data_IF_163272213361
#
_entry.id   IF_163272213361
#
_cell.length_a   1.000
_cell.length_b   1.000
_cell.length_c   1.000
_cell.angle_alpha   90.00
_cell.angle_beta   90.00
_cell.angle_gamma   90.00
#
_symmetry.space_group_name_H-M   'P 1'
#
loop_
_entity.id
_entity.type
_entity.pdbx_description
1 polymer ?
#
# COMPACT_ATOMS: atom_id res chain seq x y z
N UNK A 1 -3.99 -40.85 24.66
CA UNK A 1 -2.84 -40.01 25.01
C UNK A 1 -1.55 -41.04 23.79
N UNK A 2 -1.42 -40.31 22.80
CA UNK A 2 -0.58 -40.56 21.92
C UNK A 2 0.10 -39.70 21.31
N UNK A 3 0.40 -38.16 21.70
CA UNK A 3 1.01 -37.36 21.11
C UNK A 3 2.79 -36.66 21.22
N UNK A 4 3.40 -37.80 22.26
CA UNK A 4 4.86 -37.20 22.70
C UNK A 4 5.91 -38.20 22.18
N UNK A 5 5.50 -38.14 20.73
CA UNK A 5 7.04 -38.10 19.99
C UNK A 5 7.00 -37.51 18.60
N UNK A 6 6.15 -37.40 17.91
CA UNK A 6 6.41 -36.81 16.93
C UNK A 6 6.42 -35.27 17.09
N UNK A 7 5.75 -34.08 18.03
CA UNK A 7 5.69 -33.13 18.18
C UNK A 7 7.17 -32.74 19.05
N UNK A 8 8.07 -33.92 19.38
CA UNK A 8 8.76 -33.51 20.69
C UNK A 8 10.25 -33.18 19.42
N UNK A 9 9.89 -34.00 18.53
CA UNK A 9 11.26 -34.12 17.18
C UNK A 9 10.88 -32.84 16.35
N UNK A 10 9.69 -32.24 16.35
CA UNK A 10 9.38 -31.37 15.54
C UNK A 10 9.91 -29.96 16.46
N UNK A 11 9.40 -30.42 17.97
CA UNK A 11 10.16 -29.19 18.56
C UNK A 11 12.02 -28.95 18.31
N UNK A 12 12.23 -30.23 18.50
CA UNK A 12 13.95 -30.26 18.28
C UNK A 12 14.82 -29.37 17.40
N UNK A 13 13.89 -29.78 15.64
CA UNK A 13 14.25 -29.70 14.44
C UNK A 13 14.02 -28.08 14.32
N UNK A 14 13.20 -27.54 15.11
CA UNK A 14 12.83 -25.91 14.50
C UNK A 14 13.90 -25.06 15.40
N UNK A 15 14.13 -23.96 14.18
CA UNK A 15 14.48 -22.93 14.80
C UNK A 15 13.99 -22.06 15.93
N UNK A 16 14.59 -20.99 16.76
CA UNK A 16 13.64 -20.19 17.34
C UNK A 16 13.17 -19.32 16.34
N UNK A 17 13.26 -19.28 15.24
CA UNK A 17 12.62 -18.28 14.33
C UNK A 17 11.17 -19.41 13.74
N UNK A 18 11.73 -20.55 13.54
CA UNK A 18 10.23 -21.32 13.36
C UNK A 18 9.53 -21.64 14.41
N UNK A 19 9.78 -21.76 15.43
CA UNK A 19 8.75 -21.96 16.51
C UNK A 19 8.11 -20.45 16.69
N UNK A 20 8.45 -19.22 16.46
CA UNK A 20 7.75 -18.13 17.20
C UNK A 20 6.99 -17.66 15.94
N UNK A 21 6.99 -18.19 14.41
CA UNK A 21 6.58 -18.29 13.59
C UNK A 21 5.11 -19.37 13.27
N UNK A 22 5.24 -20.17 13.93
CA UNK A 22 4.50 -21.54 14.01
C UNK A 22 3.37 -20.62 15.26
N UNK A 23 4.34 -20.42 16.21
CA UNK A 23 3.32 -19.65 16.94
C UNK A 23 2.20 -18.25 17.06
N UNK A 24 2.85 -18.05 16.21
CA UNK A 24 2.27 -16.35 16.09
C UNK A 24 1.02 -16.54 14.69
N UNK A 25 0.96 -18.07 13.80
CA UNK A 25 0.12 -18.48 13.20
C UNK A 25 -0.96 -19.22 13.79
N UNK A 26 -0.49 -19.75 15.12
CA UNK A 26 -1.68 -20.53 15.90
C UNK A 26 -2.26 -19.37 16.82
N UNK A 27 -2.08 -18.66 16.84
CA UNK A 27 -2.81 -17.57 17.75
C UNK A 27 -3.66 -16.68 17.07
N UNK A 28 -3.48 -16.77 15.46
CA UNK A 28 -3.86 -15.90 14.44
C UNK A 28 -5.72 -15.70 14.81
N UNK A 29 -5.95 -14.83 15.31
CA UNK A 29 -7.27 -13.90 15.31
C UNK A 29 -7.61 -14.48 16.97
N UNK A 30 -6.73 -15.28 17.38
CA UNK A 30 -7.24 -15.62 18.93
C UNK A 30 -6.62 -15.19 20.02
N UNK A 31 -7.19 -13.57 20.30
CA UNK A 31 -6.77 -12.23 21.11
C UNK A 31 -6.35 -13.55 22.52
N UNK A 32 -7.60 -14.00 22.99
CA UNK A 32 -7.48 -14.60 24.11
C UNK A 32 -5.93 -15.82 24.42
N UNK A 33 -5.37 -16.75 23.04
CA UNK A 33 -4.31 -17.42 22.77
C UNK A 33 -3.46 -16.61 22.97
N UNK A 34 -3.16 -15.71 22.67
CA UNK A 34 -2.34 -14.59 21.88
C UNK A 34 -1.65 -14.26 23.65
N UNK A 35 -2.51 -13.80 24.93
CA UNK A 35 -2.34 -13.28 25.99
C UNK A 35 -2.08 -14.80 26.67
N UNK A 36 -2.16 -16.10 26.46
CA UNK A 36 -2.58 -16.71 27.36
C UNK A 36 -0.64 -17.19 26.76
N UNK A 37 -0.35 -17.32 25.77
CA UNK A 37 0.83 -18.05 25.12
C UNK A 37 2.09 -17.48 25.03
N UNK A 38 2.03 -16.38 24.97
CA UNK A 38 3.04 -15.17 24.77
C UNK A 38 4.46 -14.97 25.94
N UNK A 39 3.83 -15.79 27.27
CA UNK A 39 5.29 -16.25 27.97
C UNK A 39 5.81 -17.19 27.37
N UNK A 40 5.28 -18.09 26.78
CA UNK A 40 5.85 -19.20 25.97
C UNK A 40 6.62 -19.04 25.04
N UNK A 41 7.05 -18.15 24.36
CA UNK A 41 7.48 -17.96 23.33
C UNK A 41 8.98 -17.14 23.59
N UNK A 42 8.93 -16.43 24.55
CA UNK A 42 9.71 -15.47 24.67
C UNK A 42 10.94 -15.61 24.71
N UNK A 43 11.60 -17.02 25.57
CA UNK A 43 12.71 -17.25 25.05
C UNK A 43 13.28 -17.57 23.45
N UNK A 44 12.13 -17.95 22.87
CA UNK A 44 12.65 -17.89 21.23
C UNK A 44 12.73 -16.55 20.96
N UNK A 45 11.74 -15.49 20.66
CA UNK A 45 11.90 -14.42 20.61
C UNK A 45 13.12 -13.73 21.05
N UNK A 46 13.72 -13.96 22.34
CA UNK A 46 14.87 -13.75 22.63
C UNK A 46 16.27 -14.08 21.90
N UNK A 47 16.44 -14.95 21.26
CA UNK A 47 17.07 -16.23 19.91
C UNK A 47 16.75 -15.21 19.02
N UNK A 48 15.92 -15.15 18.99
CA UNK A 48 15.64 -14.50 17.12
C UNK A 48 16.51 -13.14 17.56
N UNK A 49 16.27 -12.65 18.28
CA UNK A 49 16.68 -11.04 18.38
C UNK A 49 17.65 -10.92 18.81
N UNK A 50 18.82 -12.06 18.56
CA UNK A 50 20.18 -12.60 19.01
C UNK A 50 20.27 -12.86 17.41
N UNK A 51 19.71 -13.25 16.62
CA UNK A 51 20.54 -13.89 15.23
C UNK A 51 20.28 -12.45 14.45
N UNK A 52 21.20 -12.71 13.23
CA UNK A 52 21.90 -11.99 11.83
C UNK A 52 20.55 -11.72 11.30
N UNK A 53 19.78 -10.63 11.10
CA UNK A 53 18.53 -10.38 11.16
C UNK A 53 17.22 -10.47 12.02
N UNK A 54 17.34 -10.60 13.32
CA UNK A 54 16.51 -10.47 14.19
C UNK A 54 15.45 -9.50 14.15
N UNK A 55 16.03 -8.34 13.70
CA UNK A 55 14.80 -6.90 13.93
C UNK A 55 14.08 -7.64 12.41
N UNK A 56 14.51 -7.80 11.38
CA UNK A 56 13.24 -7.58 10.16
C UNK A 56 12.57 -9.15 10.75
N UNK A 57 13.56 -10.18 11.27
CA UNK A 57 12.49 -10.98 11.53
C UNK A 57 10.70 -10.48 12.88
N UNK A 58 11.38 -9.75 13.48
CA UNK A 58 10.78 -9.43 14.42
C UNK A 58 10.07 -8.27 14.07
N UNK A 59 10.21 -7.11 13.17
CA UNK A 59 9.40 -6.14 11.98
C UNK A 59 8.35 -7.06 11.32
N UNK A 60 8.80 -8.48 10.69
CA UNK A 60 7.80 -9.35 10.11
C UNK A 60 6.32 -9.82 10.72
N UNK A 61 6.87 -10.37 12.12
CA UNK A 61 6.33 -10.95 12.61
C UNK A 61 4.86 -9.98 13.92
N UNK A 62 5.32 -9.01 14.25
CA UNK A 62 4.89 -7.93 15.09
C UNK A 62 3.95 -7.41 13.75
N UNK A 63 3.91 -7.63 12.81
CA UNK A 63 3.31 -6.40 11.26
C UNK A 63 2.23 -7.92 11.43
N UNK A 64 2.79 -8.98 11.12
CA UNK A 64 1.84 -10.23 10.86
C UNK A 64 0.64 -10.45 12.20
N UNK A 65 1.23 -10.17 13.51
CA UNK A 65 0.02 -10.03 14.76
C UNK A 65 -0.86 -9.24 14.42
N UNK A 66 -0.14 -7.53 14.65
CA UNK A 66 -1.26 -6.71 14.34
C UNK A 66 -2.73 -6.88 13.54
N UNK A 67 -1.84 -7.36 12.02
CA UNK A 67 -2.82 -7.76 10.70
C UNK A 67 -3.79 -8.77 10.98
N UNK A 68 -3.13 -9.68 12.22
CA UNK A 68 -4.82 -11.00 12.39
C UNK A 68 -5.37 -10.62 13.66
N UNK A 69 -4.91 -9.61 14.22
CA UNK A 69 -6.18 -9.02 15.36
C UNK A 69 -6.67 -7.76 15.46
N UNK A 70 -7.44 -8.09 14.88
CA UNK A 70 -8.29 -6.46 14.48
C UNK A 70 -8.74 -5.91 15.91
N UNK A 71 -9.09 -6.48 16.48
CA UNK A 71 -9.95 -6.05 18.06
C UNK A 71 -8.67 -5.46 19.00
N UNK A 72 -6.86 -5.94 18.76
CA UNK A 72 -6.29 -5.01 19.35
C UNK A 72 -5.71 -4.27 18.65
N UNK A 73 -5.44 -3.18 19.24
CA UNK A 73 -5.04 -1.94 18.76
C UNK A 73 -2.87 -2.36 19.13
N UNK A 74 -2.02 -1.26 18.58
CA UNK A 74 -0.73 -1.57 18.27
C UNK A 74 -0.52 -1.23 19.77
N UNK A 75 -0.89 -0.68 20.74
CA UNK A 75 -0.15 -0.17 22.05
C UNK A 75 -1.13 -1.81 22.89
N UNK A 76 -2.36 -2.21 22.37
CA UNK A 76 -2.47 -3.64 22.98
C UNK A 76 -1.23 -4.72 23.13
N UNK A 77 -1.07 -4.58 21.89
CA UNK A 77 -0.06 -5.89 21.09
C UNK A 77 1.40 -5.84 22.29
N UNK A 78 1.48 -4.40 22.12
CA UNK A 78 2.71 -3.93 23.03
C UNK A 78 2.68 -4.40 24.23
N UNK A 79 1.75 -4.03 24.99
CA UNK A 79 1.71 -4.41 26.89
C UNK A 79 1.48 -6.16 27.20
N UNK A 80 1.09 -6.34 25.59
CA UNK A 80 0.98 -8.21 26.08
C UNK A 80 2.48 -8.36 25.84
N UNK A 81 2.85 -8.23 24.61
CA UNK A 81 4.22 -8.72 24.55
C UNK A 81 5.15 -8.09 26.02
N UNK A 82 5.18 -6.76 26.25
CA UNK A 82 6.14 -6.34 27.13
C UNK A 82 5.78 -6.97 28.92
N UNK A 83 4.64 -7.52 29.11
CA UNK A 83 4.48 -8.76 30.44
C UNK A 83 5.46 -10.14 30.14
N UNK A 84 5.72 -10.20 28.55
CA UNK A 84 6.39 -11.52 28.00
C UNK A 84 7.53 -11.78 27.86
N UNK A 85 8.24 -10.39 27.55
CA UNK A 85 9.09 -10.10 27.12
C UNK A 85 10.22 -10.26 28.25
N UNK A 86 11.63 -10.33 27.97
CA UNK A 86 13.01 -9.51 29.18
C UNK A 86 13.02 -7.79 28.33
N UNK A 87 14.01 -7.40 29.29
CA UNK A 87 14.53 -6.12 28.96
C UNK A 87 14.52 -5.55 27.67
N UNK A 88 15.85 -6.60 27.07
CA UNK A 88 15.95 -5.73 25.49
C UNK A 88 15.02 -6.12 24.82
N UNK A 89 13.93 -7.48 24.58
CA UNK A 89 12.72 -7.67 24.05
C UNK A 89 12.25 -6.62 24.13
N UNK A 90 11.69 -5.92 24.82
CA UNK A 90 10.74 -5.21 25.23
C UNK A 90 11.08 -3.76 24.47
N UNK A 91 12.30 -2.95 24.73
CA UNK A 91 12.53 -1.93 23.75
C UNK A 91 12.37 -1.92 22.70
N UNK A 92 13.14 -2.87 22.14
CA UNK A 92 12.91 -3.56 20.48
C UNK A 92 11.09 -3.62 20.19
N UNK A 93 10.74 -4.16 20.79
CA UNK A 93 9.39 -4.34 20.41
C UNK A 93 8.38 -3.22 20.49
N UNK A 94 9.01 -2.07 21.29
CA UNK A 94 7.86 -0.66 21.16
C UNK A 94 8.07 0.10 20.53
N UNK A 95 9.29 0.11 19.77
CA UNK A 95 9.94 0.66 19.15
C UNK A 95 9.73 0.50 18.10
N UNK A 96 9.45 -1.03 17.59
CA UNK A 96 8.85 -1.16 16.11
C UNK A 96 7.82 -1.74 15.99
N UNK A 97 7.00 -1.86 17.20
CA UNK A 97 5.49 -1.28 17.12
C UNK A 97 4.91 0.32 16.81
N UNK A 98 5.74 1.05 17.53
CA UNK A 98 6.09 2.64 17.07
C UNK A 98 5.56 2.71 16.00
N UNK A 99 7.13 2.30 14.99
CA UNK A 99 7.30 2.90 13.54
C UNK A 99 6.36 1.79 12.75
N UNK A 100 5.61 0.55 13.16
CA UNK A 100 4.18 -0.04 12.56
C UNK A 100 3.60 0.74 12.66
N UNK A 101 2.94 1.55 13.57
CA UNK A 101 1.93 2.47 13.51
C UNK A 101 2.34 3.82 12.60
N UNK A 102 3.51 4.65 12.95
CA UNK A 102 3.50 5.74 12.26
C UNK A 102 3.46 5.36 10.79
N UNK A 103 3.93 4.11 10.15
CA UNK A 103 4.11 3.59 9.02
C UNK A 103 2.83 4.07 8.54
N UNK A 104 2.07 3.12 8.92
CA UNK A 104 0.32 3.07 8.66
C UNK A 104 -0.16 4.34 8.58
N UNK A 105 0.15 5.54 9.69
CA UNK A 105 -1.12 6.65 9.32
C UNK A 105 -0.21 7.80 7.97
N UNK A 106 1.33 7.76 8.34
CA UNK A 106 1.76 7.78 6.81
C UNK A 106 1.09 7.17 5.82
N UNK A 107 1.00 6.26 5.40
CA UNK A 107 0.32 5.20 3.95
C UNK A 107 -1.47 5.80 4.33
N UNK A 108 -2.23 5.74 5.24
CA UNK A 108 -3.13 6.10 5.26
C UNK A 108 -4.03 7.41 4.99
N UNK A 109 -3.02 8.31 5.44
CA UNK A 109 -2.41 10.12 5.23
C UNK A 109 -3.05 9.70 3.79
N UNK A 110 -1.54 9.66 2.93
CA UNK A 110 -1.27 9.85 1.90
C UNK A 110 -2.82 9.08 0.87
N UNK A 111 -3.25 8.25 1.29
CA UNK A 111 -3.64 7.19 0.47
C UNK A 111 -5.20 7.95 0.67
N UNK A 112 -5.53 8.70 1.40
CA UNK A 112 -7.17 9.36 2.36
C UNK A 112 -6.63 10.90 1.30
N UNK A 113 -5.65 11.49 0.96
CA UNK A 113 -5.46 12.71 0.20
C UNK A 113 -5.37 12.35 -1.29
N UNK A 114 -5.20 11.40 -1.74
CA UNK A 114 -5.44 10.85 -2.94
C UNK A 114 -6.77 10.51 -3.45
N UNK A 115 -7.59 9.90 -2.74
CA UNK A 115 -8.83 9.54 -2.95
C UNK A 115 -9.31 10.71 -2.88
N UNK A 116 -9.53 11.30 -1.74
CA UNK A 116 -9.91 12.93 -1.74
C UNK A 116 -9.91 13.68 -3.01
N UNK A 117 -8.53 13.92 -3.19
CA UNK A 117 -8.44 14.72 -4.23
C UNK A 117 -9.44 14.08 -5.75
N UNK A 118 -9.07 12.57 -5.77
CA UNK A 118 -10.00 12.54 -7.16
C UNK A 118 -11.16 12.28 -6.74
N UNK A 119 -12.14 12.50 -5.60
CA UNK A 119 -13.34 12.50 -5.70
C UNK A 119 -13.39 13.97 -5.59
N UNK A 120 -13.15 15.15 -4.84
CA UNK A 120 -13.25 16.45 -5.26
C UNK A 120 -13.50 16.50 -6.69
N UNK A 121 -12.02 16.11 -7.59
CA UNK A 121 -11.50 16.71 -8.97
C UNK A 121 -13.39 16.10 -10.16
N UNK A 122 -14.13 15.02 -9.75
CA UNK A 122 -14.86 14.27 -9.86
C UNK A 122 -15.90 15.40 -9.72
N UNK A 123 -16.26 15.35 -8.65
CA UNK A 123 -17.65 16.54 -8.51
C UNK A 123 -17.02 17.72 -9.11
N UNK A 124 -16.02 18.30 -9.02
CA UNK A 124 -15.75 20.01 -9.72
C UNK A 124 -16.01 19.62 -11.52
N UNK A 125 -15.52 18.05 -12.00
CA UNK A 125 -15.78 17.85 -13.58
C UNK A 125 -17.22 18.14 -13.57
N UNK A 126 -17.87 16.87 -13.26
CA UNK A 126 -19.39 16.95 -12.92
C UNK A 126 -19.99 18.23 -12.85
N UNK A 127 -19.91 19.25 -12.19
CA UNK A 127 -20.64 19.97 -11.84
C UNK A 127 -20.01 20.77 -13.14
N UNK A 128 -18.85 20.86 -13.73
CA UNK A 128 -18.59 22.33 -15.07
C UNK A 128 -19.09 21.31 -16.21
N UNK A 129 -18.84 19.99 -16.69
CA UNK A 129 -19.11 19.38 -17.43
C UNK A 129 -20.21 18.22 -17.54
N UNK A 130 -21.04 18.38 -16.81
CA UNK A 130 -21.99 17.93 -16.78
C UNK A 130 -21.81 16.10 -16.43
N UNK A 131 -22.69 15.24 -16.75
CA UNK A 131 -22.06 13.99 -15.89
C UNK A 131 -21.09 13.06 -16.88
N UNK A 132 -19.91 12.44 -16.22
CA UNK A 132 -18.76 11.58 -16.75
C UNK A 132 -19.24 10.44 -17.21
N UNK A 133 -18.69 9.86 -18.24
CA UNK A 133 -18.48 9.19 -18.62
C UNK A 133 -18.08 7.98 -17.65
N UNK A 134 -18.58 6.60 -17.20
CA UNK A 134 -18.16 6.02 -16.53
C UNK A 134 -16.37 5.67 -16.44
N UNK A 135 -16.11 5.34 -17.50
CA UNK A 135 -14.37 5.07 -18.37
C UNK A 135 -13.29 6.51 -17.54
N UNK A 136 -13.85 7.65 -17.64
CA UNK A 136 -12.97 8.74 -17.15
C UNK A 136 -13.10 8.61 -15.68
N UNK A 137 -14.34 8.62 -15.10
CA UNK A 137 -14.48 8.14 -13.50
C UNK A 137 -13.71 7.69 -13.05
N UNK A 138 -13.04 6.34 -13.41
CA UNK A 138 -12.60 5.60 -13.33
C UNK A 138 -10.76 5.80 -13.40
N UNK A 139 -10.33 6.31 -14.45
CA UNK A 139 -9.40 6.63 -14.86
C UNK A 139 -9.27 7.87 -13.52
N UNK A 140 -9.72 8.83 -13.02
CA UNK A 140 -9.28 9.72 -12.28
C UNK A 140 -9.89 9.14 -10.55
N UNK A 141 -10.37 8.37 -10.37
CA UNK A 141 -10.20 7.15 -9.05
C UNK A 141 -9.22 6.83 -9.19
N UNK A 142 -8.31 5.80 -9.91
CA UNK A 142 -7.29 5.46 -10.05
C UNK A 142 -6.08 6.14 -10.75
N UNK A 143 -6.09 7.55 -10.56
CA UNK A 143 -4.90 8.65 -10.84
C UNK A 143 -3.83 8.66 -9.66
N UNK A 144 -2.87 9.06 -9.66
CA UNK A 144 -1.53 9.22 -8.75
C UNK A 144 -1.70 10.55 -8.58
N UNK A 145 -1.37 11.00 -7.22
CA UNK A 145 -1.14 12.50 -6.69
C UNK A 145 -1.17 13.72 -7.87
N UNK A 146 0.32 13.48 -8.24
CA UNK A 146 0.74 14.09 -9.34
C UNK A 146 -0.18 14.52 -10.45
N UNK A 147 -0.55 13.07 -11.05
CA UNK A 147 -1.67 13.64 -12.25
C UNK A 147 -3.35 14.39 -11.83
N UNK A 148 -3.31 13.78 -10.30
CA UNK A 148 -4.34 14.81 -10.19
C UNK A 148 -4.53 15.99 -9.76
N UNK A 149 -2.90 16.74 -9.39
CA UNK A 149 -3.17 18.27 -9.22
C UNK A 149 -2.28 18.77 -10.79
N UNK A 150 -2.06 18.00 -11.56
CA UNK A 150 -1.93 18.68 -12.80
C UNK A 150 -3.43 18.63 -13.58
N UNK A 151 -4.32 17.70 -13.75
CA UNK A 151 -5.91 17.47 -13.61
C UNK A 151 -6.57 18.78 -13.45
N UNK A 152 -6.36 19.30 -11.81
CA UNK A 152 -7.16 19.84 -11.06
C UNK A 152 -6.54 21.68 -11.46
N UNK A 153 -5.33 21.39 -11.77
CA UNK A 153 -4.81 22.97 -12.58
C UNK A 153 -5.19 22.92 -13.62
N UNK A 154 -5.29 22.02 -14.74
CA UNK A 154 -6.25 22.46 -15.88
C UNK A 154 -6.81 22.89 -15.84
N UNK A 155 -8.33 22.20 -14.78
CA UNK A 155 -9.39 22.62 -14.91
C UNK A 155 -9.85 24.58 -14.92
N UNK A 156 -8.61 25.34 -14.38
CA UNK A 156 -9.03 26.44 -14.71
C UNK A 156 -9.33 26.90 -15.86
N UNK A 157 -8.70 26.38 -16.47
CA UNK A 157 -8.28 27.35 -17.97
C UNK A 157 -9.09 26.43 -19.10
N UNK A 158 -8.62 25.15 -19.20
CA UNK A 158 -9.70 24.00 -20.17
C UNK A 158 -11.05 24.55 -20.36
N UNK A 159 -11.28 24.21 -21.65
CA UNK A 159 -12.41 24.08 -22.07
C UNK A 159 -13.49 23.13 -22.41
N UNK A 160 -12.86 22.20 -22.54
CA UNK A 160 -13.37 20.73 -22.73
C UNK A 160 -12.46 19.68 -21.35
N UNK A 161 -13.00 18.62 -21.25
CA UNK A 161 -12.88 17.42 -20.21
C UNK A 161 -11.72 17.06 -20.79
N UNK A 162 -11.84 16.72 -22.55
CA UNK A 162 -10.58 16.15 -22.80
C UNK A 162 -9.25 17.27 -22.89
N UNK A 163 -9.18 18.27 -22.86
CA UNK A 163 -7.88 19.25 -22.45
C UNK A 163 -7.37 19.25 -20.65
N UNK A 164 -8.50 19.08 -19.83
CA UNK A 164 -8.52 18.80 -18.60
C UNK A 164 -7.37 17.48 -18.60
N UNK A 165 -8.17 16.54 -19.07
CA UNK A 165 -7.55 15.05 -18.92
C UNK A 165 -6.01 14.70 -20.00
N UNK A 166 -5.77 15.99 -20.58
CA UNK A 166 -4.62 15.96 -21.96
C UNK A 166 -4.83 14.79 -22.53
N UNK A 167 -6.26 14.53 -22.85
CA UNK A 167 -5.94 13.56 -24.29
C UNK A 167 -5.88 14.00 -25.30
N UNK A 168 -4.41 13.66 -25.88
CA UNK A 168 -4.33 13.88 -27.00
C UNK A 168 -5.23 14.10 -28.50
N UNK A 169 -5.98 14.86 -28.90
CA UNK A 169 -6.79 15.03 -30.54
C UNK A 169 -5.63 13.62 -31.03
N UNK A 170 -6.55 12.76 -31.38
CA UNK A 170 -6.58 11.78 -32.33
C UNK A 170 -5.66 12.24 -33.22
N UNK A 171 -4.46 12.18 -33.68
CA UNK A 171 -3.59 12.74 -34.95
C UNK A 171 -3.82 12.80 -36.09
N UNK A 172 -4.40 14.16 -36.12
CA UNK A 172 -4.97 14.99 -37.63
C UNK A 172 -3.48 14.75 -38.18
N UNK A 173 -3.35 13.13 -38.68
CA UNK A 173 -1.90 13.71 -40.01
C UNK A 173 -2.41 12.62 -40.86
N UNK A 174 -3.79 12.79 -41.48
CA UNK A 174 -4.03 11.91 -42.54
C UNK A 174 -4.82 13.33 -43.51
N UNK A 175 -4.54 14.38 -43.50
CA UNK A 175 -5.26 15.35 -44.56
C UNK A 175 -4.94 16.56 -44.79
N UNK A 176 -3.37 16.40 -45.29
CA UNK A 176 -2.90 17.54 -45.94
C UNK A 176 -2.47 16.91 -47.27
N UNK A 177 -3.19 16.85 -48.52
CA UNK A 177 -3.25 16.25 -49.64
C UNK A 177 -3.37 17.81 -50.19
N UNK A 178 -2.23 18.98 -50.96
CA UNK A 178 -2.16 19.82 -51.83
C UNK A 178 -2.87 19.48 -52.47
N UNK A 179 -4.03 19.77 -53.32
CA UNK A 179 -4.47 19.52 -54.51
C UNK A 179 -4.71 21.15 -55.13
N UNK A 180 -4.09 20.53 -56.27
CA UNK A 180 -4.18 22.06 -57.51
C UNK A 180 -3.99 23.55 -57.24
N UNK A 181 -3.08 24.09 -57.82
CA UNK A 181 -3.81 25.05 -58.89
C UNK A 181 -2.54 25.35 -60.33
N UNK A 182 -3.25 25.37 -61.31
CA UNK A 182 -2.75 25.82 -62.51
C UNK A 182 -2.15 27.12 -62.42
N UNK A 183 -0.92 27.14 -63.29
CA UNK A 183 -0.77 28.27 -64.76
C UNK A 183 0.73 28.67 -64.93
N UNK A 184 0.99 28.07 -66.28
CA UNK A 184 1.67 29.05 -67.34
C UNK A 184 2.53 28.49 -68.32
N UNK A 185 1.72 27.95 -69.97
CA UNK A 185 3.18 28.04 -70.79
C UNK A 185 2.29 29.71 -71.29
N UNK A 186 3.13 30.16 -72.17
CA UNK A 186 4.21 29.53 -73.15
C UNK A 186 5.06 30.81 -73.39
N UNK A 187 6.19 30.07 -74.05
CA UNK A 187 6.91 31.08 -75.68
C UNK A 187 8.38 30.61 -75.23
N UNK A 188 9.29 30.61 -76.07
CA UNK A 188 10.51 30.68 -76.31
C UNK A 188 11.40 29.51 -77.06
N UNK A 189 11.29 28.92 -78.16
CA UNK A 189 12.64 29.32 -79.02
C UNK A 189 13.77 28.91 -78.91
N UNK A 190 14.63 28.09 -78.75
CA UNK A 190 15.55 27.89 -80.24
C UNK A 190 15.73 26.43 -80.43
#
# INVERSE_FOLDING_TARGET
MSGGRAGDLVEQALTALGKVVLWCLSVAGDDARLEREVTRIAEALDEVLRAPNGLAALEALLRYLVATHERLDVKKVGRILEKAAGPRAQEVVVTVLDEIERRGERRGERRGRVVGRAQTLLELLEGRFGALPAKVSARILAADEATLTTWTGRLLSASTLREVLGEASGRASAAQRPSARKSRMPSGVR
#
